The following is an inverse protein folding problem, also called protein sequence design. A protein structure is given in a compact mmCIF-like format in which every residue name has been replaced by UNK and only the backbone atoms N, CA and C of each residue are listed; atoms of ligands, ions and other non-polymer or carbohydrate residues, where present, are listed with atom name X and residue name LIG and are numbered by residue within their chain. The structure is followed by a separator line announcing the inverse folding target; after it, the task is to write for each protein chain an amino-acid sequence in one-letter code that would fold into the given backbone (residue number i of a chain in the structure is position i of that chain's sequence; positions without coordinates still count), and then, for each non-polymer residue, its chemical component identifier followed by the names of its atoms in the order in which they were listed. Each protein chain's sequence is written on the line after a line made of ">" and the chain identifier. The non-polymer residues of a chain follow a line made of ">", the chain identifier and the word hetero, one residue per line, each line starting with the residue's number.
data_IF_898005825793
#
_entry.id   IF_898005825793
#
_cell.length_a   1.000
_cell.length_b   1.000
_cell.length_c   1.000
_cell.angle_alpha   90.00
_cell.angle_beta   90.00
_cell.angle_gamma   90.00
#
_symmetry.space_group_name_H-M   'P 1'
#
loop_
_entity.id
_entity.type
_entity.pdbx_description
1 polymer ?
#
# COMPACT_ATOMS: atom_id res chain seq x y z
N UNK A 1 1.25 -5.24 -5.36
CA UNK A 1 1.19 -3.95 -5.28
C UNK A 1 2.36 -3.59 -3.92
N UNK A 2 3.46 -3.17 -4.36
CA UNK A 2 4.55 -2.91 -2.85
C UNK A 2 3.75 -1.57 -2.08
N UNK A 3 3.66 -1.31 -0.59
CA UNK A 3 2.92 -0.49 0.13
C UNK A 3 3.87 0.62 -0.05
N UNK A 4 5.79 0.68 -0.50
CA UNK A 4 6.23 1.73 -0.23
C UNK A 4 6.29 2.65 -1.86
N UNK A 5 5.63 1.46 -2.79
CA UNK A 5 5.60 2.35 -3.98
C UNK A 5 4.11 2.37 -4.02
N UNK A 6 3.17 1.95 -4.14
CA UNK A 6 1.68 2.76 -3.52
C UNK A 6 1.68 4.42 -2.71
N UNK A 7 3.04 4.24 -1.34
CA UNK A 7 3.02 5.45 -1.30
C UNK A 7 3.36 6.54 -2.08
N UNK A 8 4.58 6.23 -2.65
CA UNK A 8 4.73 7.01 -3.47
C UNK A 8 4.10 7.69 -4.62
N UNK A 9 3.18 7.00 -5.00
CA UNK A 9 2.37 7.17 -6.20
C UNK A 9 1.32 7.93 -5.85
N UNK A 10 0.79 8.11 -4.13
CA UNK A 10 0.23 9.04 -3.82
C UNK A 10 0.78 10.21 -3.04
N UNK A 11 2.00 10.18 -3.42
CA UNK A 11 2.99 11.67 -3.22
C UNK A 11 3.05 11.63 -1.62
N UNK A 12 2.94 10.35 -1.10
CA UNK A 12 3.32 10.90 1.15
C UNK A 12 4.50 10.85 0.82
N UNK A 13 4.98 12.06 1.72
CA UNK A 13 6.38 12.40 2.18
C UNK A 13 7.16 11.74 2.73
N UNK A 14 6.10 10.72 3.73
CA UNK A 14 6.78 9.96 4.40
C UNK A 14 6.07 8.04 3.95
N UNK A 15 6.64 6.95 3.48
CA UNK A 15 5.61 5.80 2.82
C UNK A 15 5.70 4.84 3.87
N UNK A 16 6.50 5.36 5.10
CA UNK A 16 6.12 4.38 6.59
C UNK A 16 3.83 4.95 6.62
N UNK A 17 3.67 5.98 6.44
CA UNK A 17 2.77 6.64 6.93
C UNK A 17 1.31 5.72 6.27
N UNK A 18 2.02 4.98 4.95
CA UNK A 18 0.99 3.78 4.28
C UNK A 18 0.53 2.90 5.26
N UNK A 19 1.99 2.41 5.80
CA UNK A 19 1.56 1.43 7.14
C UNK A 19 0.91 0.96 8.30
N UNK A 20 0.49 2.71 8.75
CA UNK A 20 -0.32 3.08 9.55
C UNK A 20 -1.84 2.69 8.71
N UNK A 21 -2.15 3.42 7.88
CA UNK A 21 -3.51 3.46 7.38
C UNK A 21 -3.59 1.40 7.17
N UNK A 22 -2.56 0.95 6.10
CA UNK A 22 -2.84 -0.90 6.31
C UNK A 22 -3.39 -0.76 7.86
N UNK A 23 -2.63 -0.88 9.29
CA UNK A 23 -2.52 -1.46 10.29
C UNK A 23 -4.14 -1.09 10.64
N UNK A 24 -4.42 0.51 10.81
CA UNK A 24 -5.76 0.79 11.52
C UNK A 24 -6.77 0.26 10.44
N UNK A 25 -6.58 -0.07 9.47
CA UNK A 25 -7.68 -0.49 8.36
C UNK A 25 -7.41 -2.10 7.95
N UNK A 26 -6.87 -2.73 8.26
CA UNK A 26 -6.22 -4.19 8.28
C UNK A 26 -7.77 -4.90 8.10
N UNK A 27 -8.96 -4.89 9.03
CA UNK A 27 -9.82 -5.97 8.68
C UNK A 27 -10.54 -5.88 7.71
N UNK A 28 -10.80 -4.29 7.37
CA UNK A 28 -11.57 -3.98 6.13
C UNK A 28 -10.38 -4.34 4.54
N UNK A 29 -9.26 -4.70 5.12
CA UNK A 29 -8.65 -5.12 3.46
C UNK A 29 -8.46 -6.40 3.35
N UNK A 30 -8.91 -6.96 4.66
CA UNK A 30 -8.70 -8.52 4.36
C UNK A 30 -10.08 -9.03 4.10
N UNK A 31 -11.50 -8.20 3.78
CA UNK A 31 -12.36 -8.60 3.48
C UNK A 31 -12.23 -8.54 1.58
N UNK A 32 -11.31 -7.69 1.81
CA UNK A 32 -10.34 -7.80 -0.17
C UNK A 32 -9.63 -9.61 -0.42
N UNK A 33 -9.74 -9.69 0.51
CA UNK A 33 -8.34 -10.82 0.33
C UNK A 33 -6.99 -10.96 1.55
N UNK A 34 -6.63 -11.88 1.40
CA UNK A 34 -5.39 -12.12 2.19
C UNK A 34 -4.38 -10.68 2.07
N UNK A 35 -3.99 -10.04 3.29
CA UNK A 35 -2.67 -9.19 3.18
C UNK A 35 -1.38 -9.70 3.10
N UNK A 36 -0.79 -9.17 2.29
CA UNK A 36 0.21 -10.34 2.76
C UNK A 36 1.51 -9.67 3.08
N UNK A 37 2.58 -10.19 4.05
CA UNK A 37 2.91 -8.85 4.55
C UNK A 37 4.69 -9.77 4.87
N UNK A 38 5.88 -9.17 4.62
CA UNK A 38 7.07 -9.37 4.66
C UNK A 38 8.27 -9.32 5.60
N UNK A 39 8.67 -9.75 6.88
CA UNK A 39 9.61 -8.88 7.41
C UNK A 39 10.78 -9.06 6.56
N UNK A 40 11.37 -7.28 6.69
CA UNK A 40 12.64 -7.49 6.05
C UNK A 40 13.27 -7.04 6.83
N UNK A 41 14.61 -8.24 6.82
CA UNK A 41 15.85 -7.97 8.41
C UNK A 41 16.52 -7.01 7.67
N UNK A 42 16.99 -5.99 8.47
CA UNK A 42 17.60 -5.07 7.90
C UNK A 42 19.01 -5.58 8.06
N UNK A 43 20.11 -5.50 6.77
CA UNK A 43 21.12 -6.20 6.75
C UNK A 43 22.33 -6.16 8.06
N UNK A 44 23.59 -6.72 8.29
CA UNK A 44 24.40 -6.82 9.01
C UNK A 44 24.93 -5.33 9.74
N UNK A 45 24.31 -4.34 9.88
CA UNK A 45 24.48 -3.45 10.49
C UNK A 45 23.52 -3.11 11.64
N UNK A 46 22.56 -4.05 11.72
CA UNK A 46 21.74 -3.77 12.40
C UNK A 46 20.77 -2.79 12.55
N UNK A 47 19.84 -3.08 11.81
CA UNK A 47 18.20 -1.91 11.88
C UNK A 47 17.36 -2.88 12.43
N UNK A 48 16.43 -1.84 13.10
CA UNK A 48 14.86 -2.66 13.75
C UNK A 48 14.11 -3.00 11.81
N UNK A 49 13.80 -4.35 12.13
CA UNK A 49 13.25 -4.97 10.96
C UNK A 49 12.15 -4.18 10.24
N UNK A 50 12.27 -3.89 9.14
CA UNK A 50 10.90 -3.55 8.60
C UNK A 50 9.80 -4.38 8.10
N UNK A 51 8.67 -4.04 8.01
CA UNK A 51 7.42 -4.76 7.33
C UNK A 51 7.31 -4.28 5.77
N UNK A 52 7.45 -4.68 4.91
CA UNK A 52 6.71 -4.48 3.42
C UNK A 52 5.42 -5.69 3.43
N UNK A 53 3.99 -4.67 3.06
CA UNK A 53 2.87 -5.04 2.77
C UNK A 53 2.77 -4.46 1.43
N UNK A 54 2.16 -6.43 0.65
CA UNK A 54 1.87 -6.76 -0.70
C UNK A 54 0.58 -6.55 -0.80
N UNK A 55 -0.22 -5.75 -1.36
CA UNK A 55 -1.37 -5.09 -1.62
C UNK A 55 -1.81 -5.89 -2.95
N UNK A 56 -3.16 -6.35 -3.09
CA UNK A 56 -3.49 -6.39 -4.52
C UNK A 56 -4.43 -5.19 -4.56
N UNK A 57 -4.79 -5.46 -5.47
CA UNK A 57 -5.67 -4.05 -6.27
C UNK A 57 -6.97 -3.73 -5.81
N UNK A 58 -7.67 -3.96 -4.92
CA UNK A 58 -8.71 -3.74 -4.12
C UNK A 58 -8.59 -3.45 -3.40
N UNK A 59 -7.41 -3.78 -2.18
CA UNK A 59 -6.77 -3.31 -1.22
C UNK A 59 -6.21 -1.64 -1.39
N UNK A 60 -5.37 -2.15 -2.46
CA UNK A 60 -4.36 -0.82 -3.03
C UNK A 60 -5.44 0.47 -3.33
N UNK A 61 -6.47 0.13 -3.81
CA UNK A 61 -7.90 1.27 -4.27
C UNK A 61 -8.66 1.85 -2.85
N UNK A 62 -8.37 0.61 -2.13
CA UNK A 62 -9.23 1.18 -0.41
C UNK A 62 -8.35 2.36 0.05
N UNK A 63 -7.20 1.97 0.09
CA UNK A 63 -6.08 2.61 0.46
C UNK A 63 -5.87 4.19 -0.08
N UNK A 64 -6.37 3.90 -1.38
CA UNK A 64 -6.34 5.60 -2.29
C UNK A 64 -7.34 6.04 -1.48
N UNK A 65 -8.63 5.48 -1.31
CA UNK A 65 -9.45 6.33 -1.01
C UNK A 65 -9.70 6.43 0.67
N UNK A 66 -8.92 5.75 1.88
CA UNK A 66 -8.66 6.06 2.77
C UNK A 66 -7.43 7.08 3.27
N UNK A 67 -6.33 7.24 2.20
CA UNK A 67 -5.46 8.21 2.09
C UNK A 67 -5.75 9.71 2.18
N UNK A 68 -7.10 10.10 1.61
CA UNK A 68 -7.78 11.82 1.58
C UNK A 68 -6.47 12.55 1.09
N UNK A 69 -6.00 11.98 -0.19
CA UNK A 69 -4.79 13.09 -0.23
C UNK A 69 -5.42 13.66 -1.46
N UNK A 70 -4.72 14.80 -1.81
CA UNK A 70 -5.46 15.63 -3.43
C UNK A 70 -5.01 14.64 -4.90
N UNK A 71 -3.73 13.64 -4.38
CA UNK A 71 -3.38 13.50 -5.55
C UNK A 71 -3.95 11.51 -5.82
N UNK A 72 -5.30 11.20 -4.17
CA UNK A 72 -5.73 10.41 -4.33
C UNK A 72 -6.71 10.10 -5.49
N UNK A 73 -7.16 11.57 -6.24
CA UNK A 73 -8.03 10.94 -7.50
C UNK A 73 -6.93 10.84 -8.87
N UNK A 74 -5.83 10.76 -8.82
CA UNK A 74 -5.06 10.32 -9.95
C UNK A 74 -4.71 9.09 -9.77
N UNK A 75 -4.13 8.25 -8.61
CA UNK A 75 -3.88 7.36 -7.80
C UNK A 75 -5.17 6.24 -8.54
N UNK A 76 -5.91 6.66 -8.06
CA UNK A 76 -7.22 5.50 -7.93
C UNK A 76 -7.03 5.20 -9.88
N UNK A 77 -7.07 6.30 -10.71
CA UNK A 77 -7.10 6.45 -12.05
C UNK A 77 -6.09 5.09 -12.55
N UNK A 78 -4.89 5.76 -12.22
CA UNK A 78 -3.88 4.57 -12.60
C UNK A 78 -3.74 3.28 -11.97
N UNK A 79 -4.02 2.46 -10.64
CA UNK A 79 -4.61 1.30 -10.02
C UNK A 79 -5.91 0.70 -11.05
N UNK A 80 -6.92 1.58 -11.54
CA UNK A 80 -7.97 1.21 -12.42
C UNK A 80 -7.25 1.16 -13.87
N UNK A 81 -6.15 2.05 -14.00
CA UNK A 81 -5.91 1.46 -15.69
C UNK A 81 -5.06 0.36 -15.54
N UNK A 82 -4.29 0.16 -14.49
CA UNK A 82 -3.38 -1.39 -14.63
C UNK A 82 -4.53 -2.34 -14.25
N UNK A 83 -5.54 -2.14 -13.88
CA UNK A 83 -6.49 -3.61 -13.91
C UNK A 83 -6.66 -3.96 -15.35
N UNK A 84 -6.89 -3.12 -16.48
CA UNK A 84 -7.45 -3.16 -17.81
C UNK A 84 -6.33 -3.74 -18.53
N UNK A 85 -4.88 -3.63 -17.93
CA UNK A 85 -3.83 -4.07 -18.66
C UNK A 85 -3.28 -5.54 -18.58
N UNK A 86 -3.98 -6.41 -17.41
CA UNK A 86 -3.69 -7.60 -17.03
C UNK A 86 -4.86 -8.93 -18.04
N UNK A 87 -5.50 -8.31 -19.12
CA UNK A 87 -6.16 -9.24 -19.68
C UNK A 87 -5.55 -9.66 -20.92
#
# INVERSE_FOLDING_TARGET
>A
MLDTALAAQLGMTKPENIRTLIKDHMEELEAFGVVCRRQITSGPKGGRPGTAYYLNRQQALLICILSKTDKAKEVRAEVIRQDRSSH
#
